data_IF_901386194235
#
_entry.id   IF_901386194235
#
_cell.length_a   1.000
_cell.length_b   1.000
_cell.length_c   1.000
_cell.angle_alpha   90.00
_cell.angle_beta   90.00
_cell.angle_gamma   90.00
#
_symmetry.space_group_name_H-M   'P 1'
#
loop_
_entity.id
_entity.type
_entity.pdbx_description
1 polymer ?
#
# COMPACT_ATOMS: atom_id res chain seq x y z
N UNK A 1 22.15 17.04 18.92
CA UNK A 1 23.24 15.93 18.61
C UNK A 1 22.38 15.72 17.69
N UNK A 2 23.30 15.76 15.90
CA UNK A 2 22.65 15.62 14.93
C UNK A 2 22.53 14.18 14.29
N UNK A 3 21.28 13.74 14.39
CA UNK A 3 21.52 12.33 13.25
C UNK A 3 21.54 12.34 12.00
N UNK A 4 23.16 11.68 11.42
CA UNK A 4 23.46 11.74 10.21
C UNK A 4 22.49 10.53 9.69
N UNK A 5 21.40 11.52 8.49
CA UNK A 5 20.76 10.49 7.91
C UNK A 5 21.75 9.61 6.58
N UNK A 6 21.98 8.22 6.92
CA UNK A 6 23.17 7.41 6.00
C UNK A 6 22.31 7.58 4.40
N UNK A 7 22.90 7.98 3.53
CA UNK A 7 22.52 8.25 2.44
C UNK A 7 22.70 6.75 1.41
N UNK A 8 22.13 6.17 1.07
CA UNK A 8 22.43 4.72 0.57
C UNK A 8 23.42 5.48 -0.74
N UNK A 9 24.40 4.63 -0.77
CA UNK A 9 25.47 4.50 -1.77
C UNK A 9 25.12 4.22 -3.10
N UNK A 10 24.95 4.64 -3.95
CA UNK A 10 24.83 4.15 -5.39
C UNK A 10 23.31 4.45 -5.81
N UNK A 11 22.18 5.54 -4.70
CA UNK A 11 21.22 5.71 -5.24
C UNK A 11 21.09 7.10 -6.33
N UNK A 12 20.38 6.65 -7.80
CA UNK A 12 20.11 7.85 -8.31
C UNK A 12 19.74 9.24 -8.11
N UNK A 13 19.83 10.28 -8.71
CA UNK A 13 19.46 11.31 -8.32
C UNK A 13 17.58 11.63 -8.53
N UNK A 14 17.30 10.73 -9.67
CA UNK A 14 15.68 10.08 -9.16
C UNK A 14 15.29 9.88 -8.14
N UNK A 15 16.05 8.99 -7.44
CA UNK A 15 15.20 7.99 -6.59
C UNK A 15 15.56 8.66 -5.13
N UNK A 16 16.55 9.78 -5.42
CA UNK A 16 16.66 10.68 -3.73
C UNK A 16 15.90 11.73 -4.17
N UNK A 17 15.20 12.02 -5.11
CA UNK A 17 14.09 13.47 -4.95
C UNK A 17 12.84 12.42 -4.50
N UNK A 18 12.58 10.95 -4.93
CA UNK A 18 11.51 10.38 -4.86
C UNK A 18 11.59 10.32 -3.48
N UNK A 19 12.45 9.67 -2.69
CA UNK A 19 12.35 9.37 -1.41
C UNK A 19 12.39 10.45 -0.39
N UNK A 20 12.84 11.53 -0.87
CA UNK A 20 12.89 12.89 0.03
C UNK A 20 11.05 13.35 -0.27
N UNK A 21 10.52 13.14 -1.47
CA UNK A 21 8.89 13.35 -1.77
C UNK A 21 8.49 12.40 -0.87
N UNK A 22 8.55 11.15 -0.82
CA UNK A 22 8.09 10.09 0.32
C UNK A 22 8.19 10.44 1.95
N UNK A 23 9.64 11.32 1.98
CA UNK A 23 9.61 11.68 3.65
C UNK A 23 8.42 13.36 4.03
N UNK A 24 8.97 13.79 2.71
CA UNK A 24 7.93 15.06 2.91
C UNK A 24 6.87 14.91 3.28
N UNK A 25 6.05 14.33 1.75
CA UNK A 25 4.57 13.90 2.11
C UNK A 25 3.77 13.01 3.60
N UNK A 26 5.13 12.01 3.64
CA UNK A 26 5.04 11.02 5.06
C UNK A 26 4.51 11.96 5.95
N UNK A 27 5.36 13.00 6.25
CA UNK A 27 5.03 14.15 7.69
C UNK A 27 4.01 14.99 7.66
N UNK A 28 4.20 15.64 6.66
CA UNK A 28 3.27 16.84 6.12
C UNK A 28 1.80 17.05 5.20
N UNK A 29 1.67 15.33 5.09
CA UNK A 29 0.63 15.13 4.05
C UNK A 29 0.58 15.69 2.35
N UNK A 30 -0.02 15.84 1.66
CA UNK A 30 -0.01 15.93 0.51
C UNK A 30 -0.50 17.55 0.38
N UNK A 31 -1.12 18.19 0.81
CA UNK A 31 -1.70 19.41 0.41
C UNK A 31 -1.48 19.91 -0.86
N UNK A 32 -2.38 21.50 -0.83
CA UNK A 32 -2.50 21.76 -2.22
C UNK A 32 -0.96 22.72 -2.79
N UNK A 33 -0.17 22.06 -2.14
CA UNK A 33 1.29 22.57 -2.59
C UNK A 33 1.62 22.62 -3.80
N UNK A 34 2.05 23.48 -5.07
CA UNK A 34 2.54 23.27 -6.35
C UNK A 34 3.86 22.51 -6.49
N UNK A 35 3.88 22.53 -7.78
CA UNK A 35 5.18 21.78 -7.46
C UNK A 35 6.39 22.34 -7.74
N UNK A 36 6.14 23.86 -7.34
CA UNK A 36 7.09 24.51 -7.28
C UNK A 36 7.40 24.94 -6.24
N UNK A 37 6.57 25.14 -5.22
CA UNK A 37 6.57 24.75 -3.90
C UNK A 37 7.41 23.40 -3.32
N UNK A 38 6.92 22.26 -4.02
CA UNK A 38 7.40 20.84 -3.63
C UNK A 38 9.24 21.15 -3.79
N UNK A 39 9.32 21.88 -5.19
CA UNK A 39 10.67 21.72 -5.09
C UNK A 39 11.71 22.60 -4.25
N UNK A 40 10.93 23.48 -4.06
CA UNK A 40 11.61 24.65 -3.00
C UNK A 40 11.78 23.40 -1.58
N UNK A 41 10.69 22.77 -1.29
CA UNK A 41 10.83 22.05 0.10
C UNK A 41 12.16 20.50 0.25
N UNK A 42 12.38 20.14 -1.35
CA UNK A 42 12.59 19.26 -1.64
C UNK A 42 14.53 19.67 -1.49
N UNK A 43 14.75 20.50 -2.01
CA UNK A 43 16.02 21.41 -2.31
C UNK A 43 16.49 21.80 -3.75
N UNK A 44 15.17 21.20 -4.34
CA UNK A 44 15.81 21.25 -6.10
C UNK A 44 15.03 22.22 -6.82
N UNK A 45 15.31 22.04 -7.90
CA UNK A 45 14.44 23.09 -8.94
C UNK A 45 13.01 22.30 -9.78
N UNK A 46 12.12 23.50 -10.05
CA UNK A 46 11.32 22.85 -10.60
C UNK A 46 10.80 21.93 -11.91
N UNK A 47 12.54 22.63 -12.73
CA UNK A 47 12.97 22.03 -13.39
C UNK A 47 13.28 20.44 -13.64
N UNK A 48 13.79 20.46 -12.66
CA UNK A 48 14.50 19.14 -12.18
C UNK A 48 13.46 17.97 -11.96
N UNK A 49 12.14 18.56 -10.77
CA UNK A 49 10.92 17.82 -10.89
C UNK A 49 10.31 17.34 -12.47
N UNK A 50 10.38 18.08 -13.42
CA UNK A 50 9.61 18.52 -14.37
C UNK A 50 10.23 17.06 -15.33
N UNK A 51 11.69 17.50 -15.17
CA UNK A 51 12.55 16.42 -15.96
C UNK A 51 12.39 15.22 -15.38
N UNK A 52 12.18 14.59 -14.57
CA UNK A 52 11.88 13.61 -13.58
C UNK A 52 10.64 12.56 -13.38
N UNK A 53 9.69 13.45 -13.34
CA UNK A 53 8.29 13.04 -13.13
C UNK A 53 7.38 13.78 -14.31
N UNK A 54 7.81 14.56 -14.91
CA UNK A 54 6.51 14.95 -15.82
C UNK A 54 5.87 16.49 -15.06
N UNK A 55 5.09 16.13 -14.23
CA UNK A 55 4.10 16.75 -13.34
C UNK A 55 3.72 16.77 -12.36
N UNK A 56 3.53 17.33 -11.44
CA UNK A 56 3.05 17.05 -9.81
C UNK A 56 2.22 15.90 -9.67
N UNK A 57 0.90 15.80 -10.69
CA UNK A 57 0.79 14.54 -10.75
C UNK A 57 1.51 12.89 -10.61
N UNK A 58 2.29 13.25 -11.62
CA UNK A 58 2.99 12.62 -12.29
C UNK A 58 4.29 12.25 -10.84
N UNK A 59 4.78 12.70 -10.10
CA UNK A 59 5.48 12.88 -8.84
C UNK A 59 4.70 12.15 -8.00
N UNK A 60 3.55 12.49 -7.54
CA UNK A 60 2.45 11.97 -6.77
C UNK A 60 1.78 10.15 -6.90
N UNK A 61 2.11 10.19 -7.83
CA UNK A 61 1.74 8.88 -8.73
C UNK A 61 3.38 8.25 -8.17
N UNK A 62 4.55 8.43 -8.91
CA UNK A 62 5.48 7.65 -8.32
C UNK A 62 5.54 7.31 -6.62
N UNK A 63 5.16 8.48 -5.80
CA UNK A 63 5.47 8.08 -4.42
C UNK A 63 4.24 7.05 -4.32
N UNK A 64 3.13 7.29 -4.70
CA UNK A 64 1.91 6.06 -4.10
C UNK A 64 2.64 4.76 -4.81
N UNK A 65 2.96 4.56 -5.85
CA UNK A 65 3.67 3.14 -6.80
C UNK A 65 4.84 2.58 -5.52
N UNK A 66 5.72 3.39 -5.02
CA UNK A 66 6.80 3.24 -3.95
C UNK A 66 5.82 2.76 -2.83
N UNK A 67 5.22 3.81 -2.34
CA UNK A 67 4.50 3.32 -1.24
C UNK A 67 3.94 2.11 -1.34
N UNK A 68 3.24 1.18 -2.17
CA UNK A 68 2.60 0.24 -2.74
C UNK A 68 3.46 -0.80 -2.39
N UNK A 69 4.60 -0.61 -3.42
CA UNK A 69 5.78 -1.52 -3.30
C UNK A 69 6.44 -1.90 -2.05
N UNK A 70 6.60 -1.11 -1.18
CA UNK A 70 6.66 -1.17 -0.01
C UNK A 70 5.92 -2.51 0.76
N UNK A 71 4.68 -1.66 0.84
CA UNK A 71 3.66 -2.46 1.40
C UNK A 71 3.38 -3.86 1.45
N UNK A 72 4.14 -4.15 -0.25
CA UNK A 72 3.86 -5.09 -1.25
C UNK A 72 4.62 -6.55 -0.18
N UNK A 73 6.16 -5.66 -0.45
CA UNK A 73 7.39 -6.23 -0.20
C UNK A 73 7.18 -6.45 1.36
N UNK A 74 6.46 -5.58 2.41
CA UNK A 74 6.68 -6.03 4.23
C UNK A 74 5.66 -6.84 4.24
N UNK A 75 4.22 -6.93 3.54
CA UNK A 75 3.63 -8.34 3.25
C UNK A 75 4.38 -9.93 3.31
N UNK A 76 5.23 -9.60 2.04
CA UNK A 76 5.91 -10.70 1.64
C UNK A 76 6.74 -11.21 2.89
N UNK A 77 7.68 -10.25 3.42
CA UNK A 77 8.03 -10.53 4.36
C UNK A 77 7.94 -10.64 5.88
N UNK A 78 6.89 -10.52 6.34
CA UNK A 78 5.90 -10.77 7.17
C UNK A 78 5.10 -11.79 7.31
N UNK A 79 4.65 -12.92 6.13
CA UNK A 79 4.23 -13.84 6.05
C UNK A 79 5.28 -14.97 5.96
N UNK A 80 6.17 -14.52 4.98
CA UNK A 80 7.68 -15.47 5.31
C UNK A 80 8.46 -15.84 6.33
N UNK A 81 7.87 -15.96 7.64
CA UNK A 81 8.01 -16.63 8.81
C UNK A 81 7.28 -17.40 9.79
N UNK A 82 8.14 -18.07 10.31
CA UNK A 82 6.96 -19.15 11.03
C UNK A 82 5.87 -18.82 11.88
N UNK A 83 5.33 -17.56 12.01
CA UNK A 83 4.50 -16.88 12.85
C UNK A 83 3.37 -17.63 12.63
N UNK A 84 2.37 -18.07 13.34
CA UNK A 84 1.14 -18.61 12.96
C UNK A 84 0.14 -17.59 12.38
N UNK A 85 -0.52 -17.91 11.19
CA UNK A 85 -1.33 -16.88 10.03
C UNK A 85 -2.13 -15.78 10.81
N UNK A 86 -2.58 -15.85 11.95
CA UNK A 86 -3.38 -14.50 12.49
C UNK A 86 -2.66 -13.61 13.70
N UNK A 87 -1.19 -14.48 13.54
CA UNK A 87 -0.16 -13.02 14.47
C UNK A 87 0.81 -12.75 13.12
N UNK A 88 0.47 -13.39 12.36
CA UNK A 88 1.18 -12.67 11.15
C UNK A 88 -0.16 -11.86 10.11
N UNK A 89 -0.83 -12.08 10.20
CA UNK A 89 -2.23 -10.93 9.84
C UNK A 89 -2.15 -10.07 10.63
N UNK A 90 -1.98 -9.83 12.09
CA UNK A 90 -2.29 -9.22 13.22
C UNK A 90 -0.79 -7.79 12.72
N UNK A 91 -0.09 -8.88 12.44
CA UNK A 91 1.66 -7.74 12.67
C UNK A 91 1.66 -6.79 11.31
N UNK A 92 0.87 -7.79 9.86
CA UNK A 92 0.99 -6.90 9.19
C UNK A 92 -0.22 -5.65 9.10
N UNK A 93 -1.03 -5.92 9.67
CA UNK A 93 -2.43 -4.99 10.08
C UNK A 93 -1.71 -4.03 10.48
N UNK A 94 -0.89 -3.82 12.08
CA UNK A 94 -0.41 -3.32 12.41
C UNK A 94 0.40 -2.03 11.85
N UNK A 95 1.67 -2.29 10.72
CA UNK A 95 2.32 -2.03 9.62
C UNK A 95 1.43 -1.26 8.75
N UNK A 96 0.26 -2.05 8.36
CA UNK A 96 -0.42 -1.20 7.41
C UNK A 96 -1.01 0.00 7.74
N UNK A 97 -1.75 -0.19 9.16
CA UNK A 97 -2.49 1.44 9.64
C UNK A 97 -1.79 2.49 9.60
N UNK A 98 -0.36 2.01 10.14
CA UNK A 98 0.82 3.26 10.63
C UNK A 98 0.99 3.81 9.19
N UNK A 99 1.31 3.04 8.00
CA UNK A 99 1.51 3.46 6.70
C UNK A 99 0.03 4.36 5.74
N UNK A 100 -1.02 3.77 6.61
CA UNK A 100 -2.38 4.60 5.83
C UNK A 100 -2.25 5.83 6.57
N UNK A 101 -2.41 6.20 8.00
CA UNK A 101 -2.14 7.35 8.25
C UNK A 101 -1.12 8.40 7.84
N UNK A 102 0.04 7.93 7.46
CA UNK A 102 0.66 8.72 6.43
C UNK A 102 -0.08 8.96 4.88
N UNK A 103 -0.16 8.01 4.55
CA UNK A 103 0.10 7.63 2.75
C UNK A 103 -1.68 7.84 2.38
N UNK A 104 -2.06 7.25 3.26
CA UNK A 104 -3.56 7.10 2.79
C UNK A 104 -4.36 7.83 1.71
N UNK A 105 -4.31 9.20 2.62
CA UNK A 105 -5.16 10.09 1.55
C UNK A 105 -4.75 10.54 0.22
N UNK A 106 -3.37 10.53 -0.11
CA UNK A 106 -3.02 10.50 -1.03
C UNK A 106 -2.78 9.13 -2.18
N UNK A 107 -3.25 7.88 -1.34
CA UNK A 107 -3.28 6.64 -2.27
C UNK A 107 -4.87 7.18 -2.71
N UNK A 108 -6.03 7.03 -1.47
CA UNK A 108 -7.73 7.08 -2.04
C UNK A 108 -7.27 8.74 -3.03
N UNK A 109 -7.42 9.78 -3.27
CA UNK A 109 -7.25 10.72 -3.94
C UNK A 109 -6.60 10.22 -5.01
N UNK A 110 -5.26 9.91 -5.04
CA UNK A 110 -5.23 8.93 -6.59
C UNK A 110 -5.44 7.78 -7.16
N UNK A 111 -6.43 7.00 -6.20
CA UNK A 111 -7.37 6.02 -6.84
C UNK A 111 -8.59 6.14 -7.20
N UNK A 112 -9.07 7.28 -6.85
CA UNK A 112 -10.48 8.63 -7.25
C UNK A 112 -9.90 9.10 -8.89
N UNK A 113 -8.75 9.43 -8.77
CA UNK A 113 -8.17 10.37 -10.12
C UNK A 113 -8.37 9.06 -11.00
N UNK A 114 -7.42 7.85 -10.39
CA UNK A 114 -7.68 6.48 -11.08
C UNK A 114 -8.89 6.45 -12.43
N UNK A 115 -9.42 6.14 -11.37
CA UNK A 115 -11.18 5.82 -11.76
C UNK A 115 -11.78 6.72 -12.40
N UNK A 116 -11.33 8.45 -12.39
CA UNK A 116 -12.30 9.56 -13.59
C UNK A 116 -11.23 9.26 -14.29
N UNK A 117 -10.28 8.51 -14.81
CA UNK A 117 -9.91 8.39 -15.79
C UNK A 117 -8.41 9.47 -16.32
N UNK A 118 -8.27 10.23 -15.28
CA UNK A 118 -7.33 11.22 -15.07
C UNK A 118 -5.73 10.82 -15.79
N UNK A 119 -5.46 11.27 -16.68
CA UNK A 119 -4.01 10.69 -16.92
C UNK A 119 -2.79 10.85 -16.37
N UNK A 120 -2.78 11.49 -15.53
CA UNK A 120 -1.28 11.47 -14.73
C UNK A 120 -1.78 10.50 -13.36
N UNK A 121 -3.15 9.71 -13.53
CA UNK A 121 -3.31 8.49 -13.01
C UNK A 121 -3.46 7.25 -13.60
N UNK A 122 -3.54 7.33 -14.97
CA UNK A 122 -3.60 6.03 -15.76
C UNK A 122 -2.80 4.84 -15.03
N UNK A 123 -1.65 5.27 -15.24
CA UNK A 123 -0.62 4.00 -14.81
C UNK A 123 -1.26 3.03 -13.52
N UNK A 124 -1.39 3.94 -12.62
CA UNK A 124 -1.78 3.50 -11.23
C UNK A 124 -3.20 2.73 -11.41
N UNK A 125 -4.16 2.93 -12.45
CA UNK A 125 -5.75 2.38 -12.92
C UNK A 125 -5.28 0.83 -12.86
N UNK A 126 -4.20 0.19 -13.74
CA UNK A 126 -4.36 -0.80 -13.96
C UNK A 126 -3.49 -1.78 -12.91
N UNK A 127 -2.38 -1.00 -12.05
CA UNK A 127 -1.69 -1.13 -11.20
C UNK A 127 -2.01 -1.86 -9.62
N UNK A 128 -3.14 -0.93 -9.26
CA UNK A 128 -3.89 -0.57 -7.97
C UNK A 128 -4.23 -2.15 -7.06
N UNK A 129 -4.78 -2.51 -8.78
CA UNK A 129 -5.62 -4.39 -8.09
C UNK A 129 -4.42 -5.31 -8.55
N UNK A 130 -3.92 -5.42 -9.74
CA UNK A 130 -2.87 -5.84 -10.27
C UNK A 130 -1.86 -6.56 -9.83
N UNK A 131 -1.31 -5.76 -9.27
CA UNK A 131 0.67 -5.28 -8.46
C UNK A 131 -0.41 -6.14 -7.27
N UNK A 132 -1.48 -6.26 -6.45
CA UNK A 132 -1.77 -6.72 -5.39
C UNK A 132 -2.02 -8.67 -5.47
N UNK A 133 -3.02 -8.69 -6.19
CA UNK A 133 -3.60 -10.36 -6.93
C UNK A 133 -2.45 -11.18 -6.55
N UNK A 134 -1.45 -11.32 -7.26
CA UNK A 134 -0.44 -12.21 -7.19
C UNK A 134 -0.02 -12.58 -5.79
N UNK A 135 0.43 -11.47 -5.13
CA UNK A 135 0.93 -12.40 -3.63
C UNK A 135 -0.07 -12.64 -2.31
N UNK A 136 -0.98 -11.79 -3.02
CA UNK A 136 -2.44 -11.92 -2.06
C UNK A 136 -2.86 -13.78 -2.47
N UNK A 137 -3.24 -13.93 -3.75
CA UNK A 137 -3.30 -15.27 -4.36
C UNK A 137 -2.71 -16.17 -3.33
N UNK A 138 -1.21 -16.28 -3.47
CA UNK A 138 -0.52 -17.17 -2.67
C UNK A 138 -0.36 -17.18 -1.39
N UNK A 139 -0.57 -16.05 -0.31
CA UNK A 139 -1.12 -15.98 0.78
C UNK A 139 -2.54 -16.93 1.01
N UNK A 140 -3.57 -17.06 0.12
CA UNK A 140 -4.58 -17.65 0.48
C UNK A 140 -4.40 -19.19 0.04
N UNK A 141 -3.47 -19.30 -0.52
CA UNK A 141 -2.90 -20.51 -1.14
C UNK A 141 -2.09 -21.57 0.58
N UNK A 142 -1.33 -20.51 0.73
CA UNK A 142 -0.18 -20.50 1.92
C UNK A 142 -0.95 -21.24 3.07
N UNK A 143 -2.34 -20.95 3.07
CA UNK A 143 -3.27 -20.47 4.47
C UNK A 143 -4.43 -22.03 4.19
N UNK A 144 -3.73 -22.96 2.93
CA UNK A 144 -5.28 -23.79 2.32
C UNK A 144 -6.19 -23.55 1.60
N UNK A 145 -6.78 -22.25 0.99
CA UNK A 145 -7.78 -21.97 0.23
C UNK A 145 -7.28 -22.79 -1.21
N UNK A 146 -8.25 -23.81 -1.95
CA UNK A 146 -8.03 -24.09 -3.04
C UNK A 146 -7.86 -23.50 -4.13
N UNK A 147 -7.16 -23.96 -5.00
CA UNK A 147 -6.56 -23.11 -6.81
C UNK A 147 -7.69 -22.37 -7.06
N UNK A 148 -8.99 -22.79 -7.84
CA UNK A 148 -10.25 -22.58 -8.36
C UNK A 148 -11.00 -20.88 -7.39
N UNK A 149 -10.48 -20.82 -5.98
CA UNK A 149 -10.78 -20.14 -5.14
C UNK A 149 -9.92 -19.13 -4.37
N UNK A 150 -8.78 -19.64 -4.65
CA UNK A 150 -7.50 -18.62 -4.22
C UNK A 150 -7.66 -16.99 -4.52
N UNK A 151 -7.69 -16.61 -5.78
CA UNK A 151 -8.00 -15.53 -6.30
C UNK A 151 -8.83 -14.63 -6.07
N UNK A 152 -10.33 -15.82 -6.13
CA UNK A 152 -11.58 -15.13 -5.52
C UNK A 152 -11.49 -14.39 -4.12
N UNK A 153 -10.80 -15.38 -3.39
CA UNK A 153 -10.59 -14.99 -2.31
C UNK A 153 -9.54 -13.74 -1.78
N UNK A 154 -8.51 -13.74 -2.41
CA UNK A 154 -7.56 -12.38 -2.52
C UNK A 154 -8.29 -11.06 -2.95
N UNK A 155 -9.11 -11.39 -3.92
CA UNK A 155 -9.77 -10.48 -4.22
C UNK A 155 -10.46 -9.71 -3.39
N UNK A 156 -11.13 -10.36 -3.18
CA UNK A 156 -12.44 -10.48 -0.89
C UNK A 156 -11.58 -9.49 -0.10
N UNK A 157 -10.37 -9.57 0.35
CA UNK A 157 -9.41 -9.94 1.13
C UNK A 157 -9.06 -8.70 1.03
N UNK A 158 -8.51 -8.10 -0.39
CA UNK A 158 -7.96 -7.04 -1.04
C UNK A 158 -8.73 -5.16 -0.61
N UNK A 159 -9.85 -6.15 -1.19
CA UNK A 159 -11.45 -5.47 -1.38
C UNK A 159 -11.68 -4.62 0.23
N UNK A 160 -11.53 -5.55 0.83
CA UNK A 160 -12.07 -5.61 2.67
C UNK A 160 -11.24 -4.62 3.06
N UNK A 161 -9.94 -4.96 2.98
CA UNK A 161 -8.81 -4.27 3.68
C UNK A 161 -9.00 -3.06 3.53
N UNK A 162 -9.05 -2.77 2.14
CA UNK A 162 -9.28 -1.23 1.81
C UNK A 162 -10.09 -0.56 1.55
N UNK A 163 -11.44 -1.28 2.12
CA UNK A 163 -12.37 -0.61 2.58
C UNK A 163 -12.13 -0.14 4.04
N UNK A 164 -11.44 -1.15 4.81
CA UNK A 164 -11.38 -0.85 6.46
C UNK A 164 -10.34 0.28 6.48
N UNK A 165 -9.29 0.42 5.72
CA UNK A 165 -8.33 1.48 5.66
C UNK A 165 -9.12 3.24 5.80
N UNK A 166 -10.33 2.74 4.85
CA UNK A 166 -11.07 4.09 4.08
C UNK A 166 -11.70 4.18 5.48
N UNK A 167 -12.35 3.18 5.82
CA UNK A 167 -12.89 3.90 7.07
C UNK A 167 -12.18 4.38 8.29
N UNK A 168 -11.01 3.83 8.65
CA UNK A 168 -9.98 4.09 9.31
C UNK A 168 -9.61 5.86 9.59
N UNK A 169 -9.72 6.17 8.24
CA UNK A 169 -9.14 7.48 7.55
C UNK A 169 -10.54 8.50 7.70
N UNK A 170 -11.98 7.89 7.56
CA UNK A 170 -13.24 8.80 7.86
C UNK A 170 -13.07 9.07 9.00
N UNK A 171 -13.61 7.51 9.94
CA UNK A 171 -13.83 7.63 10.71
C UNK A 171 -12.97 7.62 12.44
N UNK A 172 -11.88 7.42 12.03
CA UNK A 172 -10.50 7.42 12.95
C UNK A 172 -11.15 6.20 14.15
N UNK A 173 -11.93 5.62 14.25
CA UNK A 173 -11.94 4.45 14.93
C UNK A 173 -11.43 2.53 14.48
N UNK A 174 -9.76 3.47 15.01
CA UNK A 174 -8.88 2.36 14.67
C UNK A 174 -8.97 0.86 15.25
N UNK A 175 -10.40 0.99 17.00
CA UNK A 175 -10.32 -0.40 17.30
C UNK A 175 -11.24 -1.04 17.02
N UNK A 176 -12.14 -0.63 16.33
CA UNK A 176 -13.25 -0.70 15.52
C UNK A 176 -12.96 -1.53 14.31
N UNK A 177 -11.70 -0.71 13.51
CA UNK A 177 -11.27 -1.12 12.45
C UNK A 177 -10.56 -2.25 12.36
N UNK A 178 -9.89 -2.18 13.82
CA UNK A 178 -8.84 -3.65 14.03
C UNK A 178 -9.71 -4.79 13.76
N UNK A 179 -11.08 -4.52 15.05
CA UNK A 179 -11.59 -5.59 15.24
C UNK A 179 -12.39 -6.57 13.62
N UNK A 180 -12.80 -5.77 13.00
CA UNK A 180 -13.11 -6.24 11.73
C UNK A 180 -12.09 -6.52 10.81
N UNK A 181 -11.00 -6.52 10.80
CA UNK A 181 -9.56 -6.68 10.05
C UNK A 181 -9.50 -8.39 11.00
N UNK A 182 -9.92 -8.53 11.76
CA UNK A 182 -9.44 -9.49 12.71
C UNK A 182 -10.55 -10.62 11.87
N UNK A 183 -11.55 -10.25 12.14
CA UNK A 183 -13.06 -10.70 11.78
C UNK A 183 -12.75 -11.54 10.52
N UNK A 184 -12.06 -10.53 9.57
CA UNK A 184 -12.09 -10.63 7.99
C UNK A 184 -10.86 -12.55 8.18
N UNK A 185 -9.83 -11.57 9.00
CA UNK A 185 -8.42 -12.63 8.93
C UNK A 185 -9.16 -14.58 9.35
N UNK A 186 -9.82 -14.48 10.38
CA UNK A 186 -10.58 -15.59 10.92
C UNK A 186 -11.69 -16.35 9.41
N UNK A 187 -12.53 -15.25 8.96
CA UNK A 187 -13.04 -15.90 8.22
C UNK A 187 -12.35 -16.15 6.99
N UNK A 188 -11.51 -15.98 6.26
CA UNK A 188 -10.62 -16.48 5.37
C UNK A 188 -10.10 -17.79 5.72
N UNK A 189 -9.80 -18.14 7.40
CA UNK A 189 -9.01 -19.29 7.73
C UNK A 189 -10.19 -20.52 7.36
N UNK A 190 -10.92 -19.97 8.45
CA UNK A 190 -12.37 -21.04 8.38
C UNK A 190 -12.94 -21.31 6.81
N UNK A 191 -12.48 -20.04 5.77
CA UNK A 191 -13.07 -21.34 4.50
C UNK A 191 -11.93 -21.67 3.84
N UNK A 192 -10.51 -21.95 4.26
CA UNK A 192 -9.49 -23.01 4.11
C UNK A 192 -9.84 -23.81 4.76
N UNK A 193 -10.34 -24.21 5.66
CA UNK A 193 -10.90 -25.13 6.56
C UNK A 193 -11.97 -26.19 5.70
N UNK A 194 -12.96 -25.31 5.59
CA UNK A 194 -14.12 -25.92 4.75
C UNK A 194 -13.50 -26.65 3.40
N UNK A 195 -12.89 -25.68 2.77
CA UNK A 195 -12.54 -26.26 1.13
C UNK A 195 -11.51 -27.51 1.41
N UNK A 196 -10.82 -27.14 2.29
CA UNK A 196 -10.00 -28.74 3.16
C UNK A 196 -10.63 -30.22 3.06
N UNK A 197 -11.83 -29.68 3.42
CA UNK A 197 -12.40 -30.97 4.22
C UNK A 197 -13.19 -31.73 2.59
N UNK A 198 -13.78 -30.86 1.87
CA UNK A 198 -14.16 -31.17 0.61
C UNK A 198 -14.16 -32.24 -0.37
N UNK A 199 -12.66 -32.08 -0.37
CA UNK A 199 -11.80 -32.88 -1.21
C UNK A 199 -11.52 -34.13 -1.32
N UNK A 200 -11.61 -34.85 -0.19
CA UNK A 200 -11.37 -36.02 0.57
C UNK A 200 -12.64 -36.90 0.14
N UNK A 201 -13.36 -36.86 -0.32
CA UNK A 201 -14.78 -37.99 -0.95
C UNK A 201 -14.40 -38.60 -2.37
#
# INVERSE_FOLDING_TARGET
>A
MSQGTTEPVGATPRERLLEAALEHFGRHGIGDTSLRGIAEVLGTSHRMLIYHFGSRGGLLAEVTREVEARQRALMTATYDTDLPPLEAAARYWEETVEATLRYGPLFFELAANAMQGKDHAAALRDELIAAWLPSVTALCRAIGISEPQAETHARLALGAARGLLLDLLVSGQREEVARAADLLNRLLLLSAEVGGAGGAG
#
